data_IF_053684018399
#
_entry.id   IF_053684018399
#
_cell.length_a   1.000
_cell.length_b   1.000
_cell.length_c   1.000
_cell.angle_alpha   90.00
_cell.angle_beta   90.00
_cell.angle_gamma   90.00
#
_symmetry.space_group_name_H-M   'P 1'
#
loop_
_entity.id
_entity.type
_entity.pdbx_description
1 polymer ?
#
# COMPACT_ATOMS: atom_id res chain seq x y z
N UNK A 1 -6.75 -6.53 9.03
CA UNK A 1 -6.02 -6.59 7.47
C UNK A 1 -6.22 -7.75 6.87
N UNK A 2 -7.09 -8.97 7.78
CA UNK A 2 -7.07 -10.31 7.04
C UNK A 2 -7.52 -10.16 5.74
N UNK A 3 -8.46 -8.76 5.28
CA UNK A 3 -9.04 -8.88 4.13
C UNK A 3 -8.16 -7.67 3.01
N UNK A 4 -6.93 -7.73 2.84
CA UNK A 4 -6.52 -6.95 1.84
C UNK A 4 -6.17 -7.80 0.51
N UNK A 5 -7.00 -7.54 -0.27
CA UNK A 5 -7.75 -7.53 -1.63
C UNK A 5 -6.13 -7.31 -2.56
N UNK A 6 -6.02 -6.01 -2.59
CA UNK A 6 -4.38 -6.01 -3.92
C UNK A 6 -4.02 -4.49 -3.13
N UNK A 7 -2.19 -4.17 -3.35
CA UNK A 7 -1.33 -3.68 -2.75
C UNK A 7 -0.92 -2.75 -3.78
N UNK A 8 -1.46 -1.65 -4.29
CA UNK A 8 -0.80 -0.75 -5.15
C UNK A 8 0.48 -0.16 -4.69
N UNK A 9 1.22 0.55 -5.58
CA UNK A 9 2.08 1.85 -5.50
C UNK A 9 1.72 2.49 -7.20
N UNK A 10 1.46 3.64 -6.78
CA UNK A 10 1.55 4.59 -7.66
C UNK A 10 2.47 6.10 -7.63
N UNK A 11 3.24 6.71 -8.80
CA UNK A 11 3.34 7.87 -8.20
C UNK A 11 3.88 8.39 -9.64
N UNK A 12 4.10 9.96 -9.02
CA UNK A 12 4.26 10.87 -10.52
C UNK A 12 5.84 10.91 -10.73
N UNK A 13 6.16 11.52 -11.54
CA UNK A 13 7.56 11.94 -12.08
C UNK A 13 8.21 12.71 -11.60
N UNK A 14 7.28 13.66 -10.59
CA UNK A 14 7.95 14.45 -9.60
C UNK A 14 7.78 13.92 -8.40
N UNK A 15 7.29 13.21 -7.55
CA UNK A 15 7.19 11.82 -6.68
C UNK A 15 8.50 10.88 -6.60
N UNK A 16 8.60 10.49 -7.76
CA UNK A 16 9.52 9.70 -8.05
C UNK A 16 10.76 10.04 -7.98
N UNK A 17 11.16 11.28 -7.99
CA UNK A 17 12.57 12.29 -7.74
C UNK A 17 12.78 12.68 -6.30
N UNK A 18 12.07 12.57 -5.65
CA UNK A 18 11.63 13.36 -4.21
C UNK A 18 11.60 11.86 -3.16
N UNK A 19 11.91 10.48 -4.04
CA UNK A 19 11.74 9.09 -3.48
C UNK A 19 10.47 9.21 -2.31
N UNK A 20 8.95 9.67 -3.14
CA UNK A 20 7.76 9.44 -2.56
C UNK A 20 7.20 9.17 -3.38
N UNK A 21 5.91 8.38 -2.95
CA UNK A 21 4.38 7.88 -3.39
C UNK A 21 3.51 7.72 -2.66
N UNK A 22 2.73 7.12 -3.85
CA UNK A 22 0.97 7.02 -3.44
C UNK A 22 0.92 4.84 -2.88
N UNK A 23 0.67 4.52 -1.52
CA UNK A 23 0.67 3.26 -1.66
C UNK A 23 -1.09 2.98 -1.44
N UNK A 24 -1.90 2.18 -2.22
CA UNK A 24 -3.26 1.87 -2.10
C UNK A 24 -3.49 0.52 -1.72
N UNK A 25 -4.13 0.33 -0.54
CA UNK A 25 -4.70 -1.04 -0.40
C UNK A 25 -5.85 -1.08 -0.50
N UNK A 26 -6.67 -2.09 -1.12
CA UNK A 26 -8.05 -2.37 -1.20
C UNK A 26 -8.41 -3.89 -0.20
N UNK A 27 -9.05 -3.28 0.53
CA UNK A 27 -9.53 -4.43 1.41
C UNK A 27 -10.88 -5.49 1.01
N UNK A 28 -10.47 -6.68 1.16
CA UNK A 28 -11.63 -7.51 0.63
C UNK A 28 -13.01 -7.49 1.52
N UNK A 29 -12.88 -7.42 2.87
CA UNK A 29 -13.90 -7.39 3.52
C UNK A 29 -15.40 -6.34 3.39
N UNK A 30 -15.13 -5.61 2.51
CA UNK A 30 -15.60 -4.47 2.44
C UNK A 30 -15.79 -3.96 0.70
N UNK A 31 -16.06 -4.39 -0.26
CA UNK A 31 -16.19 -3.66 -1.92
C UNK A 31 -16.18 -2.15 -1.99
N UNK A 32 -16.39 -1.82 -0.68
CA UNK A 32 -16.32 -0.02 -0.79
C UNK A 32 -15.34 0.61 -0.29
N UNK A 33 -14.62 0.15 0.71
CA UNK A 33 -13.67 0.49 1.13
C UNK A 33 -12.06 0.70 0.77
N UNK A 34 -11.65 1.62 0.49
CA UNK A 34 -9.92 1.51 0.03
C UNK A 34 -8.88 2.87 1.25
N UNK A 35 -7.88 2.40 1.00
CA UNK A 35 -7.09 3.07 2.22
C UNK A 35 -5.63 3.63 1.29
N UNK A 36 -5.83 4.95 0.95
CA UNK A 36 -4.83 5.44 0.43
C UNK A 36 -3.69 6.45 1.20
N UNK A 37 -2.49 6.07 1.10
CA UNK A 37 -1.42 6.50 1.97
C UNK A 37 -0.80 7.38 0.77
N UNK A 38 -0.71 8.52 1.13
CA UNK A 38 -0.22 9.96 0.37
C UNK A 38 1.26 10.35 0.37
N UNK A 39 1.98 10.53 -0.76
CA UNK A 39 3.24 11.50 -0.15
C UNK A 39 3.96 10.57 0.89
N UNK A 40 3.91 9.14 0.57
CA UNK A 40 4.70 8.48 1.65
C UNK A 40 6.11 8.10 0.87
N UNK A 41 7.17 7.70 2.30
CA UNK A 41 8.38 8.16 1.59
C UNK A 41 9.14 6.57 1.53
N UNK A 42 9.59 6.29 0.44
CA UNK A 42 9.90 4.82 0.08
C UNK A 42 8.85 3.78 0.21
N UNK A 43 7.95 4.33 -0.98
CA UNK A 43 6.50 3.77 -1.12
C UNK A 43 6.86 2.21 -1.84
N UNK A 44 7.37 1.61 -1.94
CA UNK A 44 8.16 0.33 -2.00
C UNK A 44 8.22 -0.55 -0.98
N UNK A 45 9.02 -0.53 0.07
CA UNK A 45 9.55 -0.26 1.47
C UNK A 45 8.51 -0.57 2.16
N UNK A 46 7.30 0.37 1.94
CA UNK A 46 6.08 0.31 2.83
C UNK A 46 5.32 -0.93 2.00
N UNK A 47 5.01 -0.52 0.82
CA UNK A 47 4.23 -1.67 0.07
C UNK A 47 4.34 -3.53 0.82
N UNK A 48 6.00 -3.25 0.97
CA UNK A 48 6.39 -4.80 1.13
C UNK A 48 6.03 -4.78 2.83
N UNK A 49 6.59 -4.01 3.87
CA UNK A 49 6.22 -4.01 5.23
C UNK A 49 4.36 -4.52 5.10
N UNK A 50 3.81 -4.08 4.48
CA UNK A 50 2.36 -4.32 4.27
C UNK A 50 1.98 -5.73 3.89
N UNK A 51 2.53 -6.03 2.65
CA UNK A 51 2.54 -7.27 2.47
C UNK A 51 3.09 -8.96 3.32
N UNK A 52 3.95 -8.19 3.92
CA UNK A 52 5.13 -9.09 4.85
C UNK A 52 4.12 -8.95 6.22
N UNK A 53 3.21 -7.78 6.80
CA UNK A 53 2.29 -7.94 7.90
C UNK A 53 0.44 -8.48 7.71
N UNK A 54 0.80 -9.10 6.11
CA UNK A 54 -0.57 -9.82 5.54
C UNK A 54 -0.12 -11.09 6.37
N UNK A 55 0.97 -11.31 5.40
CA UNK A 55 1.82 -12.89 5.56
C UNK A 55 1.72 -13.59 7.31
N UNK A 56 2.70 -12.30 8.16
CA UNK A 56 2.68 -12.97 9.11
C UNK A 56 1.06 -12.79 9.91
N UNK A 57 -0.08 -12.36 9.78
CA UNK A 57 -1.62 -12.04 10.35
C UNK A 57 -1.76 -14.09 9.85
N UNK A 58 -1.45 -14.51 8.36
CA UNK A 58 -2.44 -15.89 8.17
C UNK A 58 -1.87 -16.98 8.57
N UNK A 59 -0.24 -16.82 9.18
CA UNK A 59 0.18 -17.96 9.98
C UNK A 59 0.12 -17.62 11.43
#
# INVERSE_FOLDING_TARGET
LADVRSIEVSRSISQRLFGIGNVMIASAASADFMIKLQDVPGPERVAEMLRQARLKRLA
#
